data_IF_887086931667
#
_entry.id   IF_887086931667
#
_cell.length_a   1.000
_cell.length_b   1.000
_cell.length_c   1.000
_cell.angle_alpha   90.00
_cell.angle_beta   90.00
_cell.angle_gamma   90.00
#
_symmetry.space_group_name_H-M   'P 1'
#
loop_
_entity.id
_entity.type
_entity.pdbx_description
1 polymer ?
#
# COMPACT_ATOMS: atom_id res chain seq x y z
N UNK A 1 11.71 12.36 16.93
CA UNK A 1 11.42 12.53 15.37
C UNK A 1 10.90 11.31 15.35
N UNK A 2 10.69 10.11 15.48
CA UNK A 2 10.06 8.78 15.18
C UNK A 2 8.46 9.47 14.99
N UNK A 3 8.25 9.69 16.29
CA UNK A 3 6.29 9.87 16.95
C UNK A 3 5.85 11.05 15.74
N UNK A 4 7.01 12.07 15.54
CA UNK A 4 6.33 13.44 14.66
C UNK A 4 6.03 12.47 13.38
N UNK A 5 7.13 11.81 13.03
CA UNK A 5 7.10 11.41 11.30
C UNK A 5 6.06 9.95 11.54
N UNK A 6 5.66 9.29 12.51
CA UNK A 6 4.57 8.45 12.75
C UNK A 6 3.53 9.25 12.62
N UNK A 7 3.42 10.32 12.99
CA UNK A 7 1.81 10.74 13.43
C UNK A 7 1.53 11.46 12.06
N UNK A 8 2.27 11.93 10.82
CA UNK A 8 2.19 12.68 10.05
C UNK A 8 1.63 11.52 8.79
N UNK A 9 3.12 10.33 8.96
CA UNK A 9 2.35 9.34 7.40
C UNK A 9 1.64 8.28 8.04
N UNK A 10 1.57 7.62 9.58
CA UNK A 10 0.81 6.40 9.73
C UNK A 10 -0.69 6.45 9.43
N UNK A 11 -0.91 7.96 9.49
CA UNK A 11 -2.57 7.94 9.36
C UNK A 11 -2.63 7.95 7.46
N UNK A 12 -1.73 7.60 7.14
CA UNK A 12 -2.22 8.13 5.07
C UNK A 12 -2.85 9.62 5.29
N UNK A 13 -2.61 10.33 5.93
CA UNK A 13 -2.96 11.43 5.97
C UNK A 13 -2.34 12.40 4.19
N UNK A 14 -1.69 12.08 3.86
CA UNK A 14 -0.90 13.08 2.62
C UNK A 14 -1.48 11.94 1.25
N UNK A 15 -1.67 10.41 1.52
CA UNK A 15 -2.39 9.56 0.77
C UNK A 15 -3.85 9.99 0.24
N UNK A 16 -4.83 10.17 1.66
CA UNK A 16 -5.81 10.60 1.65
C UNK A 16 -5.98 12.56 1.16
N UNK A 17 -5.04 13.36 1.42
CA UNK A 17 -5.42 13.90 0.49
C UNK A 17 -4.69 14.34 -0.25
N UNK A 18 -3.73 13.18 -0.96
CA UNK A 18 -3.50 13.54 -2.61
C UNK A 18 -5.16 12.76 -3.00
N UNK A 19 -5.89 11.48 -2.97
CA UNK A 19 -6.87 10.94 -3.17
C UNK A 19 -7.99 12.06 -3.48
N UNK A 20 -8.17 12.91 -2.69
CA UNK A 20 -9.38 13.55 -2.35
C UNK A 20 -9.22 14.89 -3.69
N UNK A 21 -7.93 15.44 -3.36
CA UNK A 21 -7.19 16.70 -4.23
C UNK A 21 -7.46 16.57 -6.04
N UNK A 22 -7.14 14.72 -5.97
CA UNK A 22 -7.47 14.46 -7.57
C UNK A 22 -8.49 13.76 -7.96
N UNK A 23 -9.47 13.59 -6.76
CA UNK A 23 -10.45 13.17 -7.50
C UNK A 23 -11.82 13.33 -8.38
N UNK A 24 -11.62 14.60 -8.15
CA UNK A 24 -12.68 15.70 -8.95
C UNK A 24 -12.07 15.53 -10.20
N UNK A 25 -10.77 15.61 -10.44
CA UNK A 25 -10.03 15.86 -11.87
C UNK A 25 -10.22 14.71 -12.56
N UNK A 26 -9.94 13.46 -11.35
CA UNK A 26 -9.93 11.90 -12.28
C UNK A 26 -11.58 11.75 -12.46
N UNK A 27 -12.89 12.23 -11.76
CA UNK A 27 -13.91 11.99 -12.29
C UNK A 27 -14.46 12.97 -13.31
N UNK A 28 -13.60 14.18 -14.17
CA UNK A 28 -13.48 14.75 -15.09
C UNK A 28 -13.33 13.90 -16.55
N UNK A 29 -12.16 13.52 -16.15
CA UNK A 29 -11.23 12.87 -17.07
C UNK A 29 -12.19 11.85 -17.42
N UNK A 30 -12.58 10.53 -16.29
CA UNK A 30 -13.51 9.52 -17.19
C UNK A 30 -14.78 10.00 -17.07
N UNK A 31 -15.19 10.74 -16.70
CA UNK A 31 -16.37 11.62 -17.28
C UNK A 31 -16.69 11.86 -18.75
N UNK A 32 -15.48 12.03 -19.02
CA UNK A 32 -15.34 12.84 -20.44
C UNK A 32 -14.66 11.91 -21.33
N UNK A 33 -14.36 10.97 -20.72
CA UNK A 33 -13.52 9.59 -21.83
C UNK A 33 -14.83 8.39 -21.89
N UNK A 34 -16.08 8.58 -20.96
CA UNK A 34 -17.16 8.29 -21.30
C UNK A 34 -18.34 8.75 -22.41
N UNK A 35 -18.21 10.27 -21.58
CA UNK A 35 -18.93 10.86 -23.35
C UNK A 35 -18.66 10.38 -24.52
N UNK A 36 -17.14 10.34 -24.33
CA UNK A 36 -16.32 9.74 -26.09
C UNK A 36 -16.52 8.39 -26.29
N UNK A 37 -17.71 7.46 -25.44
CA UNK A 37 -17.61 6.20 -25.35
C UNK A 37 -16.16 5.18 -25.01
N UNK A 38 -15.50 5.75 -24.28
CA UNK A 38 -14.68 4.52 -23.43
C UNK A 38 -15.31 4.54 -22.41
N UNK A 39 -15.00 3.06 -21.99
CA UNK A 39 -15.60 2.17 -20.99
C UNK A 39 -14.65 2.58 -20.24
N UNK A 40 -15.24 2.66 -18.64
CA UNK A 40 -13.96 2.92 -17.47
C UNK A 40 -13.87 1.73 -16.55
N UNK A 41 -12.96 1.56 -15.81
CA UNK A 41 -13.03 0.14 -15.42
C UNK A 41 -13.55 0.22 -13.72
N UNK A 42 -14.55 -0.17 -13.53
CA UNK A 42 -15.28 -0.13 -11.98
C UNK A 42 -14.71 -1.24 -11.38
N UNK A 43 -14.27 -1.79 -10.72
CA UNK A 43 -13.99 -3.37 -10.13
C UNK A 43 -15.18 -3.83 -9.36
N UNK A 44 -15.90 -2.72 -8.77
CA UNK A 44 -17.26 -3.50 -8.14
C UNK A 44 -18.47 -3.40 -8.35
N UNK A 45 -18.49 -3.32 -10.29
CA UNK A 45 -19.13 -3.33 -11.14
C UNK A 45 -19.20 -4.36 -12.07
N UNK A 46 -18.49 -5.24 -11.62
CA UNK A 46 -17.48 -6.18 -12.94
C UNK A 46 -18.34 -7.95 -12.55
N UNK A 47 -19.12 -7.74 -11.10
CA UNK A 47 -20.17 -9.10 -11.08
C UNK A 47 -21.78 -8.13 -10.42
N UNK A 48 -22.55 -8.00 -11.15
CA UNK A 48 -23.82 -7.02 -10.30
C UNK A 48 -24.06 -8.36 -9.24
N UNK A 49 -24.58 -7.78 -8.19
CA UNK A 49 -24.91 -8.37 -7.18
C UNK A 49 -23.63 -9.21 -6.12
N UNK A 50 -22.66 -9.21 -6.77
CA UNK A 50 -21.68 -9.95 -5.92
C UNK A 50 -20.39 -8.66 -5.43
N UNK A 51 -19.80 -8.47 -6.71
CA UNK A 51 -18.93 -7.47 -6.45
C UNK A 51 -19.44 -6.03 -6.28
N UNK A 52 -20.71 -5.94 -5.98
CA UNK A 52 -21.15 -4.39 -5.84
C UNK A 52 -21.61 -4.32 -3.69
N UNK A 53 -21.53 -5.90 -3.75
CA UNK A 53 -21.36 -5.78 -1.90
C UNK A 53 -20.43 -5.07 -1.63
N UNK A 54 -20.71 -4.29 -0.56
CA UNK A 54 -19.40 -3.43 0.43
C UNK A 54 -18.42 -4.20 0.68
N UNK A 55 -18.25 -5.25 1.17
CA UNK A 55 -17.40 -5.77 1.87
C UNK A 55 -16.62 -6.67 1.30
N UNK A 56 -17.39 -7.48 0.00
CA UNK A 56 -16.79 -8.39 -1.20
C UNK A 56 -15.42 -7.42 -1.98
N UNK A 57 -16.54 -6.04 -2.22
CA UNK A 57 -15.66 -4.85 -3.34
C UNK A 57 -14.16 -4.54 -2.31
N UNK A 58 -14.71 -4.25 -0.87
CA UNK A 58 -13.09 -4.19 -0.14
C UNK A 58 -12.35 -5.54 -0.26
N UNK A 59 -12.88 -6.50 -0.06
CA UNK A 59 -11.82 -7.39 -0.35
C UNK A 59 -11.10 -7.63 -1.90
N UNK A 60 -11.60 -7.27 -2.60
CA UNK A 60 -11.45 -7.35 -3.91
C UNK A 60 -10.62 -5.86 -4.44
N UNK A 61 -10.65 -4.99 -3.45
CA UNK A 61 -9.43 -4.04 -4.10
C UNK A 61 -8.88 -4.17 -2.76
N UNK A 62 -8.41 -4.83 -1.93
CA UNK A 62 -7.42 -5.11 -1.25
C UNK A 62 -6.24 -6.11 -1.38
N UNK A 63 -7.02 -7.19 -2.41
CA UNK A 63 -6.20 -7.88 -3.18
C UNK A 63 -5.35 -7.57 -4.24
N UNK A 64 -5.86 -6.15 -4.49
CA UNK A 64 -5.64 -5.66 -5.80
C UNK A 64 -4.36 -4.54 -5.34
N UNK A 65 -4.75 -4.01 -4.33
CA UNK A 65 -3.86 -3.17 -3.66
C UNK A 65 -2.28 -4.01 -2.92
N UNK A 66 -3.05 -5.09 -2.38
CA UNK A 66 -1.34 -5.83 -2.04
C UNK A 66 -0.90 -6.33 -2.98
N UNK A 67 -1.66 -6.70 -4.57
CA UNK A 67 -0.40 -7.10 -5.25
C UNK A 67 0.57 -6.08 -6.06
N UNK A 68 -0.29 -4.96 -6.18
CA UNK A 68 0.29 -3.61 -6.64
C UNK A 68 1.54 -3.17 -5.61
N UNK A 69 1.22 -3.25 -4.11
CA UNK A 69 2.21 -3.15 -3.48
C UNK A 69 3.47 -4.26 -3.52
N UNK A 70 3.37 -5.31 -3.49
CA UNK A 70 4.50 -6.41 -3.68
C UNK A 70 5.38 -5.98 -5.04
N UNK A 71 4.63 -5.28 -6.41
CA UNK A 71 5.16 -5.01 -7.37
C UNK A 71 5.96 -3.53 -7.12
N UNK A 72 5.58 -2.53 -6.16
CA UNK A 72 6.20 -1.41 -5.95
C UNK A 72 7.50 -1.73 -5.48
N UNK A 73 7.19 -2.82 -4.10
CA UNK A 73 8.56 -3.46 -3.37
C UNK A 73 9.38 -4.26 -3.83
N UNK A 74 9.08 -4.64 -4.81
CA UNK A 74 9.88 -5.53 -5.58
C UNK A 74 10.70 -4.55 -6.23
N UNK A 75 10.18 -3.33 -6.78
CA UNK A 75 10.84 -2.40 -8.02
C UNK A 75 11.75 -1.51 -6.58
N UNK A 76 11.34 -1.51 -5.55
CA UNK A 76 11.99 -0.81 -4.93
C UNK A 76 13.05 -1.53 -3.90
N UNK A 77 13.20 -2.57 -4.32
CA UNK A 77 14.68 -3.53 -4.20
C UNK A 77 15.41 -3.97 -5.34
N UNK A 78 14.72 -3.61 -6.64
CA UNK A 78 15.26 -4.23 -7.92
C UNK A 78 15.81 -2.89 -8.41
N UNK A 79 15.49 -1.95 -8.73
CA UNK A 79 16.03 -0.52 -8.99
C UNK A 79 16.66 0.43 -8.57
N UNK A 80 18.23 0.32 -8.84
CA UNK A 80 19.67 0.93 -7.72
C UNK A 80 18.93 2.11 -7.34
N UNK A 81 18.08 2.97 -8.35
CA UNK A 81 18.00 4.53 -7.74
C UNK A 81 17.15 4.43 -6.67
N UNK A 82 15.73 3.50 -7.14
CA UNK A 82 15.03 3.60 -5.72
C UNK A 82 14.89 2.74 -4.85
N UNK A 83 16.31 1.68 -4.79
CA UNK A 83 16.90 1.25 -3.79
C UNK A 83 17.55 2.65 -2.90
N UNK A 84 17.85 3.17 -3.22
CA UNK A 84 18.42 4.38 -2.84
C UNK A 84 17.65 5.17 -2.12
N UNK A 85 16.52 5.38 -1.86
CA UNK A 85 15.43 5.94 -1.64
C UNK A 85 14.93 4.91 0.01
N UNK A 86 14.46 3.80 -0.38
CA UNK A 86 14.05 2.81 0.02
C UNK A 86 14.66 2.42 1.30
N UNK A 87 16.43 2.05 0.81
CA UNK A 87 17.16 1.74 2.13
C UNK A 87 17.34 2.49 3.23
N UNK A 88 16.51 3.76 3.37
CA UNK A 88 16.44 4.49 4.89
C UNK A 88 15.23 3.34 5.34
N UNK A 89 14.58 2.99 5.03
CA UNK A 89 13.64 2.27 5.67
C UNK A 89 14.26 0.56 5.81
N UNK A 90 15.42 0.34 5.02
CA UNK A 90 16.28 -0.86 5.73
C UNK A 90 17.31 -0.80 6.83
N UNK A 91 17.71 0.55 6.44
CA UNK A 91 18.83 0.81 7.65
C UNK A 91 18.19 0.89 9.13
N UNK A 92 17.49 0.41 9.97
CA UNK A 92 16.45 -0.01 11.11
C UNK A 92 17.38 -0.98 11.85
N UNK A 93 18.23 -0.72 12.86
CA UNK A 93 18.97 -1.26 13.76
C UNK A 93 17.77 -2.21 14.73
N UNK A 94 16.72 -1.63 14.90
CA UNK A 94 15.57 -2.21 16.02
C UNK A 94 14.10 -2.40 15.08
N UNK A 95 13.58 -3.26 14.44
CA UNK A 95 11.95 -2.97 14.06
C UNK A 95 11.02 -2.50 15.29
N UNK A 96 10.18 -2.06 15.26
CA UNK A 96 8.62 -1.62 16.17
C UNK A 96 7.93 -1.20 15.32
N UNK A 97 6.86 -1.03 15.60
CA UNK A 97 5.21 -0.58 14.85
C UNK A 97 5.54 0.60 14.53
N UNK A 98 6.24 1.08 15.41
CA UNK A 98 6.62 2.93 15.17
C UNK A 98 7.40 3.06 13.66
N UNK A 99 8.59 2.34 13.75
CA UNK A 99 9.70 1.77 12.53
C UNK A 99 9.13 2.12 11.19
N UNK A 100 8.07 0.93 10.43
CA UNK A 100 7.40 1.28 9.41
C UNK A 100 7.37 2.45 8.92
N UNK A 101 7.15 3.93 9.69
CA UNK A 101 7.20 5.41 9.28
C UNK A 101 8.47 5.51 8.64
N UNK A 102 9.54 5.13 9.07
CA UNK A 102 11.08 5.64 8.64
C UNK A 102 11.37 5.43 7.38
N UNK A 103 10.79 6.12 6.30
CA UNK A 103 10.96 6.31 4.88
C UNK A 103 11.65 7.24 4.39
N UNK A 104 11.75 7.41 3.04
CA UNK A 104 12.53 8.92 2.43
C UNK A 104 11.46 9.39 2.09
N UNK A 105 11.38 10.79 2.21
CA UNK A 105 9.92 11.32 1.88
C UNK A 105 9.28 11.24 0.37
N UNK A 106 10.33 11.06 -0.17
CA UNK A 106 10.43 10.84 -1.92
C UNK A 106 9.28 9.45 -2.46
N UNK A 107 10.26 8.61 -1.59
CA UNK A 107 9.68 6.99 -1.79
C UNK A 107 8.00 7.06 -1.27
N UNK A 108 7.99 7.36 0.12
CA UNK A 108 6.65 7.55 0.55
C UNK A 108 5.77 8.40 -1.24
N UNK A 109 5.89 9.47 -1.39
CA UNK A 109 5.35 9.90 -2.56
C UNK A 109 5.24 9.34 -3.68
N UNK A 110 6.17 8.81 -3.73
CA UNK A 110 6.47 7.96 -5.19
C UNK A 110 5.13 6.75 -4.84
N UNK A 111 5.12 5.99 -4.03
CA UNK A 111 4.65 5.35 -4.01
C UNK A 111 2.69 5.67 -3.76
N UNK A 112 2.84 6.92 -2.90
CA UNK A 112 1.75 7.23 -2.87
C UNK A 112 0.90 7.89 -4.33
N UNK A 113 1.89 8.60 -4.64
CA UNK A 113 1.22 8.91 -6.35
C UNK A 113 0.63 7.60 -7.02
N UNK A 114 1.43 6.53 -7.18
CA UNK A 114 1.13 5.36 -8.06
C UNK A 114 0.03 4.81 -7.22
N UNK A 115 -0.38 4.33 -5.62
CA UNK A 115 -1.44 4.01 -5.57
C UNK A 115 -2.45 4.09 -5.59
N UNK A 116 -2.95 6.13 -5.39
CA UNK A 116 -4.04 7.11 -5.67
C UNK A 116 -3.97 7.11 -7.17
N UNK A 117 -2.93 6.69 -8.37
CA UNK A 117 -3.75 6.53 -9.36
C UNK A 117 -4.26 5.45 -10.19
N UNK A 118 -3.47 3.99 -9.48
CA UNK A 118 -4.14 2.91 -8.89
C UNK A 118 -5.72 2.89 -8.53
N UNK A 119 -6.45 3.62 -7.77
CA UNK A 119 -7.28 3.70 -7.08
C UNK A 119 -8.64 4.30 -8.24
N UNK A 120 -7.95 5.35 -8.54
CA UNK A 120 -8.56 6.37 -9.64
C UNK A 120 -8.98 5.25 -10.38
N UNK A 121 -7.96 4.52 -11.30
CA UNK A 121 -7.87 3.73 -12.50
C UNK A 121 -9.24 2.71 -12.23
N UNK A 122 -9.50 2.08 -11.11
CA UNK A 122 -10.21 0.93 -11.30
C UNK A 122 -11.33 1.13 -10.24
N UNK A 123 -11.66 2.84 -9.85
CA UNK A 123 -13.03 3.10 -9.68
C UNK A 123 -13.13 2.62 -8.38
N UNK A 124 -12.42 3.39 -7.48
CA UNK A 124 -12.20 2.85 -5.82
C UNK A 124 -13.33 4.14 -5.58
N UNK A 125 -14.33 4.06 -4.52
CA UNK A 125 -15.34 4.59 -3.64
C UNK A 125 -14.35 5.24 -2.94
N UNK A 126 -14.28 6.77 -2.42
CA UNK A 126 -13.71 7.41 -1.30
C UNK A 126 -13.68 6.70 -0.25
N UNK A 127 -15.01 5.98 0.39
CA UNK A 127 -14.98 5.52 1.84
C UNK A 127 -14.38 4.22 1.68
N UNK A 128 -14.44 3.16 0.29
CA UNK A 128 -13.60 2.15 0.75
C UNK A 128 -12.18 2.84 0.74
N UNK A 129 -11.96 3.57 -0.19
CA UNK A 129 -10.23 4.25 -0.19
C UNK A 129 -10.04 4.83 1.32
N UNK A 130 -10.71 5.27 1.91
CA UNK A 130 -10.18 5.34 3.41
C UNK A 130 -10.26 4.19 4.42
N UNK A 131 -11.00 2.81 4.14
CA UNK A 131 -10.78 1.84 4.42
C UNK A 131 -10.22 0.84 4.03
N UNK A 132 -9.24 1.48 2.84
CA UNK A 132 -7.99 0.14 2.39
C UNK A 132 -6.88 0.88 3.02
N UNK A 133 -6.50 2.55 3.40
CA UNK A 133 -5.35 3.03 3.60
C UNK A 133 -5.71 2.90 5.20
N UNK A 134 -6.42 2.86 6.37
CA UNK A 134 -6.73 2.51 7.06
C UNK A 134 -6.12 0.87 7.64
N UNK A 135 -7.20 -0.18 6.71
CA UNK A 135 -6.28 -1.52 6.85
C UNK A 135 -5.10 -1.93 6.57
N UNK A 136 -4.24 -1.33 5.02
CA UNK A 136 -3.20 -1.31 5.06
C UNK A 136 -2.08 -1.06 5.86
N UNK A 137 -2.38 0.22 6.59
CA UNK A 137 -1.53 0.73 7.52
C UNK A 137 -1.31 0.17 8.33
N UNK A 138 -2.67 -0.10 9.55
CA UNK A 138 -2.13 -1.60 10.51
C UNK A 138 -1.66 -2.61 9.91
N UNK A 139 -1.42 -3.22 8.69
CA UNK A 139 -1.25 -4.59 8.79
C UNK A 139 0.48 -3.93 7.95
N UNK A 140 1.08 -2.93 7.57
CA UNK A 140 2.29 -2.70 7.84
C UNK A 140 3.05 -2.26 9.19
N UNK A 141 2.12 -2.17 9.38
CA UNK A 141 2.61 -1.41 11.42
C UNK A 141 2.67 -2.79 12.25
N UNK A 142 1.50 -3.31 12.20
CA UNK A 142 1.72 -4.71 12.32
C UNK A 142 3.26 -5.66 12.21
N UNK A 143 3.39 -6.03 10.66
CA UNK A 143 4.60 -6.45 10.33
C UNK A 143 5.41 -6.26 10.85
N UNK A 144 6.01 -5.04 11.10
CA UNK A 144 6.88 -4.29 11.78
C UNK A 144 7.05 -4.23 13.30
N UNK A 145 6.25 -4.84 13.59
CA UNK A 145 6.50 -5.52 15.57
C UNK A 145 7.39 -5.88 15.68
N UNK A 146 7.87 -6.00 17.04
CA UNK A 146 8.70 -6.68 17.83
C UNK A 146 8.29 -7.50 18.23
N UNK A 147 7.33 -8.68 17.54
CA UNK A 147 6.76 -9.71 18.18
C UNK A 147 7.35 -10.85 17.61
N UNK A 148 7.48 -12.08 17.59
CA UNK A 148 7.80 -13.45 17.78
C UNK A 148 6.70 -14.06 16.87
N UNK A 149 6.03 -14.02 16.31
CA UNK A 149 4.74 -14.55 15.68
C UNK A 149 4.75 -14.84 14.18
N UNK A 150 4.61 -15.88 14.10
CA UNK A 150 4.61 -16.67 12.56
C UNK A 150 2.92 -17.30 12.29
N UNK A 151 2.99 -17.76 11.31
CA UNK A 151 1.51 -18.01 10.90
C UNK A 151 1.76 -19.50 10.32
N UNK A 152 2.71 -20.03 10.22
CA UNK A 152 3.04 -21.60 9.85
C UNK A 152 2.90 -20.93 8.32
N UNK A 153 3.52 -22.39 7.51
CA UNK A 153 3.58 -22.38 5.76
C UNK A 153 2.71 -21.85 5.21
N UNK A 154 1.17 -22.10 5.56
CA UNK A 154 -0.11 -21.49 4.38
C UNK A 154 -0.49 -20.25 5.11
N UNK A 155 -0.44 -19.77 5.86
CA UNK A 155 -0.96 -18.20 6.46
C UNK A 155 0.69 -17.42 5.89
N UNK A 156 1.27 -17.99 6.18
CA UNK A 156 2.64 -16.63 5.39
C UNK A 156 2.18 -16.43 3.86
N UNK A 157 1.60 -17.63 3.09
CA UNK A 157 1.14 -17.12 2.02
C UNK A 157 0.38 -16.27 1.66
N UNK A 158 -0.56 -15.85 2.61
CA UNK A 158 -1.91 -15.18 2.86
C UNK A 158 -1.60 -13.48 3.33
N UNK A 159 -0.55 -13.67 4.38
CA UNK A 159 -0.11 -12.66 5.34
C UNK A 159 1.07 -12.86 6.11
N UNK A 160 1.87 -11.71 5.63
CA UNK A 160 3.42 -11.63 5.73
C UNK A 160 3.47 -11.75 7.52
N UNK A 161 3.82 -12.27 8.31
CA UNK A 161 4.00 -11.97 9.58
C UNK A 161 5.27 -10.84 9.77
N UNK A 162 5.32 -11.01 10.88
CA UNK A 162 6.42 -9.83 11.86
C UNK A 162 7.74 -10.67 11.94
N UNK A 163 7.48 -11.69 12.11
CA UNK A 163 8.72 -13.32 12.12
C UNK A 163 9.40 -12.84 10.40
N UNK A 164 8.24 -13.21 9.20
CA UNK A 164 8.80 -13.37 8.26
C UNK A 164 9.30 -11.58 7.55
N UNK A 165 8.76 -10.75 8.12
CA UNK A 165 9.23 -8.96 7.37
C UNK A 165 10.51 -8.79 8.13
N UNK A 166 10.42 -8.81 9.40
CA UNK A 166 11.59 -9.03 10.48
C UNK A 166 13.41 -9.78 9.35
N UNK A 167 12.80 -10.73 8.71
CA UNK A 167 13.83 -11.82 8.54
C UNK A 167 14.17 -10.73 6.74
N UNK A 168 13.01 -10.45 6.41
CA UNK A 168 13.18 -9.41 4.88
C UNK A 168 14.34 -8.17 5.53
N UNK A 169 14.00 -7.25 6.96
CA UNK A 169 14.98 -6.25 7.37
C UNK A 169 16.24 -6.59 7.50
N UNK A 170 16.73 -8.13 7.83
CA UNK A 170 18.11 -8.52 8.60
C UNK A 170 19.03 -8.62 7.39
N UNK A 171 19.83 -7.93 7.80
CA UNK A 171 21.34 -7.75 7.30
C UNK A 171 22.25 -8.57 7.39
N UNK A 172 22.89 -9.58 6.41
CA UNK A 172 23.85 -10.72 6.24
C UNK A 172 23.66 -11.36 5.38
N UNK A 173 24.84 -12.24 5.03
CA UNK A 173 25.01 -13.46 3.80
C UNK A 173 23.67 -14.06 4.14
N UNK A 174 22.90 -14.03 2.91
CA UNK A 174 21.90 -14.95 2.34
C UNK A 174 20.59 -14.44 3.09
N UNK A 175 20.71 -12.92 3.21
CA UNK A 175 19.46 -12.36 4.19
C UNK A 175 19.32 -11.10 3.13
N UNK A 176 20.16 -10.92 2.47
CA UNK A 176 19.81 -9.74 1.12
C UNK A 176 18.80 -9.83 0.46
N UNK A 177 17.90 -9.01 0.63
CA UNK A 177 16.76 -8.40 -0.06
C UNK A 177 16.47 -9.07 -1.40
N UNK A 178 16.25 -10.44 -1.76
CA UNK A 178 15.76 -10.56 -3.24
C UNK A 178 14.19 -10.34 -3.22
#
# INVERSE_FOLDING_TARGET
>A
TDILYTLIHRLGLFRLALFFAVDPLADALFGSLRVAGVSTLHMDAIWPGVTDIPWVSLLLYLVVFDFVHYWIHRGQHHFEWWWRLHSLHHAQQQMTMWSDNRNHLLDDLLVDVILVAVAQVIGVAPGQFIAIVAITQLSESFQHANVRMWFGRWGERLWISPRFHRRHHSIGIGHEST
#
